data_IF_809056089790
#
_entry.id   IF_809056089790
#
_cell.length_a   1.000
_cell.length_b   1.000
_cell.length_c   1.000
_cell.angle_alpha   90.00
_cell.angle_beta   90.00
_cell.angle_gamma   90.00
#
_symmetry.space_group_name_H-M   'P 1'
#
loop_
_entity.id
_entity.type
_entity.pdbx_description
1 polymer ?
#
# COMPACT_ATOMS: atom_id res chain seq x y z
N UNK A 1 -23.61 -35.70 26.26
CA UNK A 1 -23.89 -36.39 25.13
C UNK A 1 -24.40 -35.83 23.33
N UNK A 2 -23.75 -34.85 22.97
CA UNK A 2 -23.79 -34.23 21.75
C UNK A 2 -22.50 -34.05 20.69
N UNK A 3 -21.73 -34.64 20.79
CA UNK A 3 -20.25 -35.38 20.16
C UNK A 3 -20.21 -36.66 19.74
N UNK A 4 -21.50 -36.95 18.96
CA UNK A 4 -21.51 -38.16 18.40
C UNK A 4 -22.59 -37.99 17.61
N UNK A 5 -22.71 -37.70 16.54
CA UNK A 5 -23.20 -37.01 15.29
C UNK A 5 -22.41 -36.24 14.51
N UNK A 6 -21.21 -36.98 14.27
CA UNK A 6 -20.01 -36.15 12.81
C UNK A 6 -19.84 -37.36 12.32
N UNK A 7 -20.68 -38.31 12.14
CA UNK A 7 -19.66 -39.56 11.46
C UNK A 7 -20.87 -40.61 10.50
N UNK A 8 -20.86 -40.52 9.43
CA UNK A 8 -22.12 -41.40 8.92
C UNK A 8 -23.07 -40.38 7.61
N UNK A 9 -22.53 -39.89 7.27
CA UNK A 9 -23.57 -39.67 6.07
C UNK A 9 -22.79 -39.33 4.74
N UNK A 10 -21.27 -39.63 4.66
CA UNK A 10 -20.74 -39.58 2.81
C UNK A 10 -22.13 -40.57 2.04
N UNK A 11 -22.27 -39.89 1.14
CA UNK A 11 -23.52 -40.64 0.07
C UNK A 11 -24.10 -39.63 -0.75
N UNK A 12 -23.27 -39.80 -2.10
CA UNK A 12 -23.44 -39.32 -3.23
C UNK A 12 -24.40 -38.01 -3.81
N UNK A 13 -24.03 -37.40 -3.97
CA UNK A 13 -24.88 -36.27 -5.00
C UNK A 13 -24.20 -35.87 -5.96
N UNK A 14 -23.79 -36.57 -6.94
CA UNK A 14 -23.27 -36.20 -7.95
C UNK A 14 -23.95 -35.55 -8.96
N UNK A 15 -23.85 -34.91 -10.00
CA UNK A 15 -24.38 -34.21 -11.19
C UNK A 15 -24.84 -33.00 -11.03
N UNK A 16 -24.67 -31.70 -11.04
CA UNK A 16 -25.14 -30.65 -11.38
C UNK A 16 -23.50 -30.28 -12.62
N UNK A 17 -23.34 -30.36 -13.81
CA UNK A 17 -22.70 -29.79 -15.00
C UNK A 17 -22.47 -28.42 -15.40
N UNK A 18 -21.27 -27.74 -15.52
CA UNK A 18 -21.40 -26.51 -16.09
C UNK A 18 -21.20 -24.93 -15.36
N UNK A 19 -20.33 -24.60 -14.70
CA UNK A 19 -19.23 -24.07 -15.09
C UNK A 19 -17.93 -24.33 -14.82
N UNK A 20 -17.16 -24.17 -16.17
CA UNK A 20 -15.82 -24.41 -15.70
C UNK A 20 -15.04 -23.24 -15.90
N UNK A 21 -14.05 -22.80 -15.06
CA UNK A 21 -12.99 -21.91 -15.23
C UNK A 21 -12.04 -22.47 -13.75
N UNK A 22 -11.31 -23.16 -14.30
CA UNK A 22 -9.88 -23.70 -13.57
C UNK A 22 -8.93 -22.46 -12.98
N UNK A 23 -8.49 -22.50 -11.97
CA UNK A 23 -7.31 -22.20 -11.42
C UNK A 23 -7.26 -21.90 -10.61
N UNK A 24 -6.95 -22.45 -9.53
CA UNK A 24 -5.11 -21.88 -8.86
C UNK A 24 -4.85 -20.57 -9.27
N UNK A 25 -4.83 -19.29 -8.97
CA UNK A 25 -4.51 -18.42 -8.91
C UNK A 25 -4.35 -17.97 -7.80
N UNK A 26 -2.99 -18.19 -7.22
CA UNK A 26 -2.85 -16.78 -5.92
C UNK A 26 -3.29 -15.88 -6.50
N UNK A 27 -3.59 -15.53 -4.74
CA UNK A 27 -3.75 -14.41 -4.72
C UNK A 27 -2.85 -13.35 -4.49
N UNK A 28 -2.02 -13.25 -5.24
CA UNK A 28 -1.45 -11.96 -5.08
C UNK A 28 -1.55 -10.85 -5.12
N UNK A 29 -2.26 -10.59 -3.69
CA UNK A 29 -2.26 -9.41 -3.23
C UNK A 29 -1.88 -7.93 -3.43
N UNK A 30 -2.49 -7.49 -4.56
CA UNK A 30 -1.64 -6.61 -5.17
C UNK A 30 -1.70 -5.59 -4.25
N UNK A 31 -0.83 -5.04 -3.63
CA UNK A 31 -0.56 -4.28 -2.45
C UNK A 31 -0.54 -2.78 -2.92
N UNK A 32 -1.64 -2.26 -3.85
CA UNK A 32 -1.86 -0.79 -4.59
C UNK A 32 -2.70 -0.64 -3.09
N UNK A 33 -2.29 -0.33 -1.98
CA UNK A 33 -2.83 0.35 -0.94
C UNK A 33 -3.75 1.97 -1.48
N UNK A 34 -4.94 1.74 -1.30
CA UNK A 34 -5.92 2.71 -1.59
C UNK A 34 -5.20 4.21 -1.70
N UNK A 35 -5.07 4.93 -2.64
CA UNK A 35 -4.39 6.40 -2.30
C UNK A 35 -4.86 7.16 -0.96
N UNK A 36 -6.36 6.93 -1.08
CA UNK A 36 -6.54 7.31 0.57
C UNK A 36 -5.95 6.71 1.74
N UNK A 37 -5.70 5.01 1.73
CA UNK A 37 -4.76 4.55 2.81
C UNK A 37 -3.72 4.93 2.99
N UNK A 38 -2.44 5.18 1.87
CA UNK A 38 -1.66 5.42 1.99
C UNK A 38 -1.34 7.21 2.22
N UNK A 39 -2.34 8.25 2.02
CA UNK A 39 -2.34 9.41 2.49
C UNK A 39 -2.59 9.71 3.98
N UNK A 40 -3.76 8.68 4.69
CA UNK A 40 -3.76 8.47 5.70
C UNK A 40 -2.52 7.99 6.71
N UNK A 41 -1.51 7.34 6.27
CA UNK A 41 -0.65 6.45 6.57
C UNK A 41 0.48 8.07 7.07
N UNK A 42 0.52 8.77 6.02
CA UNK A 42 1.54 9.88 5.76
C UNK A 42 1.38 10.63 6.76
N UNK A 43 -0.28 11.40 6.80
CA UNK A 43 -0.62 12.15 7.60
C UNK A 43 -0.66 11.96 9.52
N UNK A 44 -0.53 10.36 9.46
CA UNK A 44 -0.39 9.88 10.95
C UNK A 44 1.59 10.01 11.03
N UNK A 45 2.13 9.57 10.32
CA UNK A 45 3.54 10.03 10.15
C UNK A 45 3.88 11.14 10.84
N UNK A 46 3.23 12.15 9.71
CA UNK A 46 3.86 13.41 9.82
C UNK A 46 3.00 14.09 10.92
N UNK A 47 2.30 13.56 11.74
CA UNK A 47 1.34 14.24 13.08
C UNK A 47 2.68 13.94 14.41
N UNK A 48 3.62 13.09 14.13
CA UNK A 48 4.52 12.74 15.55
C UNK A 48 3.67 13.19 16.26
N UNK A 49 4.87 13.49 17.22
CA UNK A 49 3.75 13.92 19.13
C UNK A 49 3.03 14.69 18.98
N UNK A 50 2.46 15.39 18.16
CA UNK A 50 0.63 15.77 18.33
C UNK A 50 -0.27 15.29 19.20
N UNK A 51 -0.62 15.44 19.77
CA UNK A 51 -1.44 15.06 21.03
C UNK A 51 -3.28 15.91 20.82
N UNK A 52 -3.94 15.55 21.18
CA UNK A 52 -5.50 16.24 21.36
C UNK A 52 -5.71 17.07 20.09
N UNK A 53 -6.21 18.00 20.35
CA UNK A 53 -6.67 19.08 19.40
C UNK A 53 -6.19 19.11 18.26
N UNK A 54 -4.48 19.57 18.85
CA UNK A 54 -3.36 19.42 17.76
C UNK A 54 -3.41 18.51 16.59
N UNK A 55 -2.92 17.49 17.22
CA UNK A 55 -3.38 16.42 16.07
C UNK A 55 -4.31 16.13 15.43
N UNK A 56 -5.77 16.52 15.67
CA UNK A 56 -7.26 17.06 14.84
C UNK A 56 -6.93 17.44 13.98
N UNK A 57 -7.02 18.91 14.05
CA UNK A 57 -6.36 19.86 13.43
C UNK A 57 -5.06 19.82 12.28
N UNK A 58 -4.26 19.45 12.78
CA UNK A 58 -3.48 18.75 12.16
C UNK A 58 -3.90 17.40 10.78
N UNK A 59 -4.42 16.75 11.20
CA UNK A 59 -4.90 15.30 10.56
C UNK A 59 -5.91 15.96 9.39
N UNK A 60 -7.28 16.95 10.16
CA UNK A 60 -7.84 17.54 9.18
C UNK A 60 -7.11 18.20 8.01
N UNK A 61 -6.35 18.88 8.40
CA UNK A 61 -5.78 19.98 7.07
C UNK A 61 -4.52 18.97 6.56
N UNK A 62 -4.33 17.85 6.86
CA UNK A 62 -3.88 16.97 5.98
C UNK A 62 -4.00 16.14 4.99
N UNK A 63 -5.57 15.68 5.70
CA UNK A 63 -6.32 15.36 4.60
C UNK A 63 -7.36 15.58 3.63
N UNK A 64 -7.64 17.31 3.94
CA UNK A 64 -8.11 17.39 3.20
C UNK A 64 -7.13 18.61 2.11
N UNK A 65 -5.91 18.75 2.63
CA UNK A 65 -5.39 19.32 1.62
C UNK A 65 -5.02 18.40 0.16
N UNK A 66 -4.99 18.98 -0.99
CA UNK A 66 -5.13 18.65 -2.60
C UNK A 66 -3.60 17.64 -1.96
N UNK A 67 -3.62 16.53 -2.30
CA UNK A 67 -2.50 15.29 -3.03
C UNK A 67 -0.89 16.19 -2.81
N UNK A 68 -0.35 16.38 -2.07
CA UNK A 68 0.70 17.32 -2.01
C UNK A 68 1.77 16.48 -2.64
N UNK A 69 1.98 16.72 -4.33
CA UNK A 69 2.77 15.49 -5.20
C UNK A 69 3.91 14.85 -4.18
N UNK A 70 3.45 13.53 -3.96
CA UNK A 70 4.41 12.84 -3.25
C UNK A 70 5.52 12.67 -3.99
N UNK A 71 6.77 13.71 -3.64
CA UNK A 71 7.61 14.14 -4.22
C UNK A 71 8.18 12.21 -4.93
N UNK A 72 8.38 12.28 -5.80
CA UNK A 72 8.88 11.02 -6.34
C UNK A 72 10.21 10.62 -5.93
N UNK A 73 11.32 9.83 -5.97
CA UNK A 73 12.06 9.40 -5.91
C UNK A 73 12.85 9.60 -6.53
N UNK A 74 12.61 10.24 -8.04
CA UNK A 74 12.92 10.92 -9.12
C UNK A 74 13.32 12.72 -8.89
N UNK A 75 12.29 12.84 -8.38
CA UNK A 75 12.27 14.52 -7.99
C UNK A 75 12.89 14.78 -6.92
N UNK A 76 13.05 13.82 -5.75
CA UNK A 76 13.92 13.97 -4.97
C UNK A 76 15.20 14.08 -5.27
N UNK A 77 15.92 12.72 -5.81
CA UNK A 77 16.45 12.95 -6.40
C UNK A 77 16.93 13.64 -7.58
N UNK A 78 16.71 13.92 -8.53
CA UNK A 78 17.10 15.53 -9.45
C UNK A 78 17.08 16.59 -8.86
N UNK A 79 16.07 16.86 -7.39
CA UNK A 79 16.40 18.22 -6.44
C UNK A 79 17.88 17.57 -6.01
N UNK A 80 18.20 16.59 -5.04
CA UNK A 80 19.40 16.52 -4.27
C UNK A 80 20.66 16.77 -5.01
N UNK A 81 20.61 16.73 -6.41
CA UNK A 81 22.04 16.72 -7.46
C UNK A 81 21.49 18.12 -8.19
N UNK A 82 20.36 18.56 -7.62
CA UNK A 82 20.80 20.46 -8.32
C UNK A 82 22.14 21.39 -7.82
N UNK A 83 22.70 21.48 -8.97
CA UNK A 83 24.10 22.21 -8.98
C UNK A 83 25.30 21.37 -8.56
N UNK A 84 25.28 19.92 -9.07
CA UNK A 84 26.07 19.32 -9.22
C UNK A 84 26.95 19.07 -10.50
N UNK A 85 27.83 19.33 -11.07
CA UNK A 85 29.00 18.78 -12.26
C UNK A 85 28.15 17.90 -12.63
N UNK A 86 28.01 17.42 -14.42
CA UNK A 86 27.60 16.42 -14.97
C UNK A 86 27.42 15.08 -14.66
N UNK A 87 29.35 14.79 -13.97
CA UNK A 87 29.62 13.48 -14.08
C UNK A 87 29.40 13.17 -12.53
N UNK A 88 29.36 14.12 -11.29
CA UNK A 88 29.26 14.05 -9.82
C UNK A 88 27.26 13.81 -10.09
N UNK A 89 26.41 14.34 -10.91
CA UNK A 89 25.11 14.82 -10.85
C UNK A 89 24.62 12.94 -11.28
N UNK A 90 25.39 12.92 -12.37
CA UNK A 90 24.74 11.08 -13.08
C UNK A 90 25.16 10.14 -11.84
N UNK A 91 26.13 9.82 -10.88
CA UNK A 91 26.49 9.18 -10.55
C UNK A 91 25.70 9.13 -8.81
N UNK A 92 25.64 9.93 -8.58
CA UNK A 92 24.41 10.64 -7.40
C UNK A 92 23.49 10.18 -7.65
N UNK A 93 22.85 10.57 -9.13
CA UNK A 93 21.40 10.59 -9.32
C UNK A 93 21.37 8.61 -9.75
N UNK A 94 22.40 8.02 -9.84
CA UNK A 94 22.13 6.86 -9.70
C UNK A 94 22.49 5.85 -8.93
N UNK A 95 22.89 6.38 -7.79
CA UNK A 95 23.13 6.10 -6.42
C UNK A 95 21.54 6.35 -5.74
N UNK A 96 21.28 7.43 -6.14
CA UNK A 96 19.86 7.58 -5.53
C UNK A 96 18.81 6.81 -5.38
N UNK A 97 18.68 6.49 -7.36
CA UNK A 97 17.52 5.44 -7.56
C UNK A 97 17.87 4.05 -7.17
N UNK A 98 18.91 3.62 -6.72
CA UNK A 98 19.34 2.23 -6.59
C UNK A 98 18.60 2.07 -5.24
N UNK A 99 19.00 2.63 -4.12
CA UNK A 99 18.62 2.82 -3.11
C UNK A 99 17.22 2.93 -2.83
#
# INVERSE_FOLDING_TARGET
MRKLLVVMLAGLFTCGSAYAADTKTDMKKTDAMNPQQTKMKDCNDQAGDKKGDDRKAFMKTCLSAKPAKKESKMAMCNKKTAGMKGDERAKAQSECMKG
#
